data_IF_130041251333
#
_entry.id   IF_130041251333
#
_cell.length_a   1.000
_cell.length_b   1.000
_cell.length_c   1.000
_cell.angle_alpha   90.00
_cell.angle_beta   90.00
_cell.angle_gamma   90.00
#
_symmetry.space_group_name_H-M   'P 1'
#
loop_
_entity.id
_entity.type
_entity.pdbx_description
1 polymer ?
#
# COMPACT_ATOMS: atom_id res chain seq x y z
N UNK A 1 -7.59 14.65 25.88
CA UNK A 1 -7.12 14.53 26.66
C UNK A 1 -7.90 15.60 28.22
N UNK A 2 -7.94 16.37 28.13
CA UNK A 2 -8.73 17.35 29.40
C UNK A 2 -9.67 16.91 29.74
N UNK A 3 -10.88 16.30 29.08
CA UNK A 3 -12.33 15.69 29.12
C UNK A 3 -11.97 14.34 30.15
N UNK A 4 -11.38 13.65 29.61
CA UNK A 4 -10.77 12.11 30.31
C UNK A 4 -9.88 12.31 31.72
N UNK A 5 -9.06 13.59 32.13
CA UNK A 5 -8.54 13.83 32.99
C UNK A 5 -9.49 14.70 34.13
N UNK A 6 -10.42 14.95 33.69
CA UNK A 6 -11.26 15.57 34.47
C UNK A 6 -12.14 14.80 35.17
N UNK A 7 -12.79 13.44 34.32
CA UNK A 7 -13.04 12.29 34.88
C UNK A 7 -12.50 11.58 35.46
N UNK A 8 -10.89 11.00 35.39
CA UNK A 8 -10.04 10.25 35.99
C UNK A 8 -9.51 11.00 37.54
N UNK A 9 -10.26 12.24 37.80
CA UNK A 9 -9.62 12.72 39.00
C UNK A 9 -10.80 12.33 40.15
N UNK A 10 -12.03 12.24 39.42
CA UNK A 10 -13.30 11.48 40.45
C UNK A 10 -13.47 10.27 40.41
N UNK A 11 -12.82 9.62 39.83
CA UNK A 11 -12.89 8.18 39.33
C UNK A 11 -11.46 7.28 39.32
N UNK A 12 -11.15 6.59 40.36
CA UNK A 12 -9.51 6.47 39.83
C UNK A 12 -9.54 5.43 39.06
N UNK A 13 -10.35 4.87 38.40
CA UNK A 13 -10.60 3.65 37.17
C UNK A 13 -10.26 4.57 35.94
N UNK A 14 -9.39 4.48 35.11
CA UNK A 14 -8.87 4.89 33.77
C UNK A 14 -9.51 4.53 32.68
N UNK A 15 -10.71 3.16 32.82
CA UNK A 15 -11.72 2.29 31.87
C UNK A 15 -12.41 3.44 32.64
N UNK A 16 -13.11 2.98 33.47
CA UNK A 16 -14.51 3.65 34.01
C UNK A 16 -14.49 5.14 33.60
N UNK A 17 -13.45 5.39 33.62
CA UNK A 17 -13.20 7.30 33.45
C UNK A 17 -13.54 7.51 31.55
N UNK A 18 -13.29 6.38 30.68
CA UNK A 18 -13.42 6.63 29.65
C UNK A 18 -15.11 5.79 29.20
N UNK A 19 -15.23 4.98 29.70
CA UNK A 19 -16.58 4.73 29.87
C UNK A 19 -17.37 5.60 29.99
N UNK A 20 -17.68 6.27 31.12
CA UNK A 20 -18.25 7.80 31.78
C UNK A 20 -18.31 8.56 30.15
N UNK A 21 -17.52 8.39 29.45
CA UNK A 21 -17.58 9.61 28.58
C UNK A 21 -18.11 9.06 27.17
N UNK A 22 -18.02 7.46 26.68
CA UNK A 22 -18.44 6.71 25.26
C UNK A 22 -19.97 6.72 26.02
N UNK A 23 -20.41 6.17 27.17
CA UNK A 23 -21.87 6.38 26.98
C UNK A 23 -22.78 7.31 27.17
N UNK A 24 -21.95 8.95 26.83
CA UNK A 24 -22.91 10.15 26.90
C UNK A 24 -22.70 10.62 25.54
N UNK A 25 -23.54 10.67 25.13
CA UNK A 25 -23.64 11.23 23.80
C UNK A 25 -23.27 12.73 23.61
N UNK A 26 -23.43 13.47 24.67
CA UNK A 26 -23.50 14.42 24.05
C UNK A 26 -21.24 14.85 24.51
N UNK A 27 -21.08 14.28 25.51
CA UNK A 27 -19.82 14.33 25.97
C UNK A 27 -19.00 13.44 24.54
N UNK A 28 -19.39 12.30 24.20
CA UNK A 28 -18.51 12.16 23.17
C UNK A 28 -18.86 12.88 21.86
N UNK A 29 -19.98 13.88 21.28
CA UNK A 29 -20.46 14.63 20.42
C UNK A 29 -19.34 15.67 20.76
N UNK A 30 -19.06 16.25 21.82
CA UNK A 30 -18.28 17.29 22.39
C UNK A 30 -16.21 17.30 21.50
N UNK A 31 -15.94 15.76 21.19
CA UNK A 31 -14.32 16.04 21.06
C UNK A 31 -14.83 15.55 19.81
N UNK A 32 -15.49 14.83 19.33
CA UNK A 32 -15.97 14.18 17.92
C UNK A 32 -16.21 15.40 16.51
N UNK A 33 -16.91 16.17 16.97
CA UNK A 33 -17.26 17.52 16.39
C UNK A 33 -16.39 18.41 16.24
N UNK A 34 -15.38 17.97 16.76
CA UNK A 34 -13.75 19.48 16.89
C UNK A 34 -12.57 18.32 15.80
N UNK A 35 -12.36 17.51 15.84
CA UNK A 35 -11.51 16.42 14.79
C UNK A 35 -11.20 16.76 13.25
N UNK A 36 -10.29 17.20 13.11
CA UNK A 36 -9.61 17.99 11.67
C UNK A 36 -10.29 19.12 11.77
N UNK A 37 -10.69 20.21 13.28
CA UNK A 37 -10.25 21.39 13.16
C UNK A 37 -9.31 22.14 13.75
N UNK A 38 -8.12 21.33 14.24
CA UNK A 38 -6.69 21.89 14.79
C UNK A 38 -7.15 21.59 16.41
N UNK A 39 -6.74 22.80 17.17
CA UNK A 39 -6.70 23.06 18.85
C UNK A 39 -5.71 21.90 19.53
N UNK A 40 -4.87 21.38 18.79
CA UNK A 40 -3.75 20.22 19.22
C UNK A 40 -3.65 21.23 21.02
N UNK A 41 -3.26 20.93 21.80
CA UNK A 41 -2.56 20.89 23.36
C UNK A 41 -1.59 19.94 23.47
N UNK A 42 0.00 20.47 24.22
CA UNK A 42 0.24 19.42 24.36
C UNK A 42 -0.06 18.27 25.08
N UNK A 43 0.77 17.05 25.23
CA UNK A 43 0.24 16.03 26.76
C UNK A 43 1.64 15.32 26.70
N UNK A 44 1.56 14.66 27.91
CA UNK A 44 2.69 13.58 28.11
C UNK A 44 2.40 12.72 27.73
N UNK A 45 3.66 11.67 27.66
CA UNK A 45 3.26 10.07 27.68
C UNK A 45 2.38 9.09 28.14
N UNK A 46 2.52 9.59 29.84
CA UNK A 46 2.04 8.58 30.89
C UNK A 46 0.41 9.23 30.49
N UNK A 47 -0.24 10.12 30.14
CA UNK A 47 -1.70 10.58 30.05
C UNK A 47 -2.27 9.57 28.88
N UNK A 48 -1.19 9.90 27.66
CA UNK A 48 -1.22 9.23 26.41
C UNK A 48 -1.88 8.01 26.45
N UNK A 49 -0.36 7.39 26.74
CA UNK A 49 -0.42 6.06 26.99
C UNK A 49 -1.46 5.19 27.91
N UNK A 50 -1.81 5.85 29.06
CA UNK A 50 -2.93 5.26 30.07
C UNK A 50 -4.45 5.76 29.45
N UNK A 51 -4.44 6.64 28.70
CA UNK A 51 -5.69 6.74 27.82
C UNK A 51 -6.17 6.00 26.80
N UNK A 52 -5.24 5.65 26.10
CA UNK A 52 -5.07 4.82 25.09
C UNK A 52 -5.12 2.96 25.40
N UNK A 53 -4.70 2.72 26.30
CA UNK A 53 -4.91 1.65 26.71
C UNK A 53 -6.14 1.81 27.82
N UNK A 54 -6.66 2.56 28.48
CA UNK A 54 -8.56 2.64 28.72
C UNK A 54 -9.08 2.05 27.73
N UNK A 55 -8.89 3.08 26.85
CA UNK A 55 -10.10 2.92 25.20
C UNK A 55 -9.83 1.77 25.01
N UNK A 56 -8.99 1.22 25.07
CA UNK A 56 -8.67 -0.17 24.06
C UNK A 56 -9.19 -1.69 25.45
N UNK A 57 -8.90 -1.49 26.33
CA UNK A 57 -9.18 -2.35 27.48
C UNK A 57 -11.03 -2.11 27.74
N UNK A 58 -11.58 -1.06 27.29
CA UNK A 58 -13.23 -0.64 27.33
C UNK A 58 -13.65 -1.33 26.24
N UNK A 59 -13.14 -1.06 24.81
CA UNK A 59 -13.53 -1.30 23.47
C UNK A 59 -13.49 -2.82 23.96
N UNK A 60 -12.65 -4.02 24.06
CA UNK A 60 -12.44 -4.93 23.66
C UNK A 60 -13.46 -5.68 25.02
N UNK A 61 -14.03 -5.00 26.49
CA UNK A 61 -14.32 -5.51 27.30
C UNK A 61 -16.05 -5.52 26.64
N UNK A 62 -16.23 -4.73 25.89
CA UNK A 62 -17.20 -4.49 25.59
C UNK A 62 -17.82 -4.58 24.32
N UNK A 63 -17.56 -4.71 23.51
CA UNK A 63 -17.43 -4.74 21.92
C UNK A 63 -16.68 -5.89 21.46
N UNK A 64 -15.51 -6.91 21.72
CA UNK A 64 -14.61 -7.38 21.31
C UNK A 64 -13.39 -6.89 20.90
N UNK A 65 -12.38 -8.03 20.45
CA UNK A 65 -10.91 -7.33 20.56
C UNK A 65 -11.14 -7.00 18.94
N UNK A 66 -11.53 -7.35 17.90
CA UNK A 66 -11.44 -7.22 16.22
C UNK A 66 -12.38 -5.81 16.57
N UNK A 67 -12.77 -5.16 17.03
CA UNK A 67 -13.69 -3.43 17.35
C UNK A 67 -12.00 -2.71 17.65
N UNK A 68 -10.98 -3.41 17.80
CA UNK A 68 -9.38 -2.56 17.55
C UNK A 68 -8.70 -2.32 16.17
N UNK A 69 -8.64 -1.66 15.57
CA UNK A 69 -7.59 -1.76 14.48
C UNK A 69 -6.74 -1.40 14.21
N UNK A 70 -5.48 -1.61 13.26
CA UNK A 70 -4.64 -0.66 12.97
C UNK A 70 -4.07 -0.86 11.34
N UNK A 71 -3.83 0.08 10.98
CA UNK A 71 -3.21 0.46 9.39
C UNK A 71 -1.77 0.51 9.83
N UNK A 72 -0.54 0.01 9.47
CA UNK A 72 0.42 0.18 8.94
C UNK A 72 0.94 -0.63 7.63
N UNK A 73 1.50 -0.26 6.91
CA UNK A 73 1.53 -0.59 5.52
C UNK A 73 2.91 -1.30 5.33
N UNK A 74 3.32 -2.35 3.70
CA UNK A 74 4.49 -2.22 3.53
C UNK A 74 5.96 -2.60 4.93
N UNK A 75 5.50 -3.73 5.41
CA UNK A 75 6.66 -4.25 6.47
C UNK A 75 8.24 -4.12 5.76
N UNK A 76 8.38 -4.08 4.54
CA UNK A 76 9.86 -4.39 4.05
C UNK A 76 10.84 -3.43 4.22
N UNK A 77 10.32 -2.24 4.13
CA UNK A 77 10.53 -1.11 4.52
C UNK A 77 11.09 -0.51 5.90
N UNK A 78 10.48 -0.93 6.78
CA UNK A 78 10.93 -0.84 8.38
C UNK A 78 10.65 -2.26 8.78
N UNK A 79 10.78 -3.13 8.97
CA UNK A 79 10.28 -4.53 9.34
C UNK A 79 9.84 -4.34 10.85
N UNK A 80 10.62 -3.67 11.84
CA UNK A 80 10.59 -3.50 13.19
C UNK A 80 9.66 -2.75 13.60
N UNK A 81 9.46 -1.62 12.63
CA UNK A 81 8.38 -0.48 13.08
C UNK A 81 7.16 -0.72 12.82
N UNK A 82 7.05 -1.96 11.81
CA UNK A 82 5.57 -2.70 11.30
C UNK A 82 5.01 -3.74 12.38
N UNK A 83 6.43 -4.47 12.75
CA UNK A 83 6.31 -5.53 13.99
C UNK A 83 5.97 -4.93 15.06
N UNK A 84 6.25 -3.42 15.68
CA UNK A 84 6.09 -3.17 16.96
C UNK A 84 4.02 -2.80 16.95
N UNK A 85 3.65 -2.25 16.14
CA UNK A 85 2.40 -2.22 15.95
C UNK A 85 1.74 -3.77 15.58
N UNK A 86 1.99 -4.08 14.69
CA UNK A 86 1.16 -5.58 14.26
C UNK A 86 1.15 -6.71 15.66
N UNK A 87 2.47 -6.74 16.34
CA UNK A 87 2.54 -7.51 17.70
C UNK A 87 1.82 -6.99 18.62
N UNK A 88 1.47 -5.62 18.92
CA UNK A 88 1.05 -5.25 19.48
C UNK A 88 -0.77 -5.72 19.54
N UNK A 89 -1.22 -5.36 18.31
CA UNK A 89 -2.42 -5.66 17.88
C UNK A 89 -2.74 -7.14 17.76
N UNK A 90 -2.19 -8.34 17.48
CA UNK A 90 -2.04 -9.61 17.45
C UNK A 90 -1.97 -10.16 18.98
N UNK A 91 -1.08 -9.55 20.28
CA UNK A 91 -1.50 -9.93 21.31
C UNK A 91 -2.65 -9.98 22.26
N UNK A 92 -3.34 -8.56 21.81
CA UNK A 92 -4.55 -8.06 22.41
C UNK A 92 -5.82 -8.43 21.71
N UNK A 93 -5.76 -9.44 20.33
CA UNK A 93 -6.39 -9.82 19.16
C UNK A 93 -7.01 -8.89 18.43
N UNK A 94 -7.09 -8.02 18.23
CA UNK A 94 -6.96 -6.69 17.34
C UNK A 94 -6.51 -7.17 16.13
N UNK A 95 -7.23 -6.24 15.21
CA UNK A 95 -7.15 -6.72 13.07
C UNK A 95 -5.85 -5.72 12.88
N UNK A 96 -5.06 -6.71 12.38
CA UNK A 96 -3.92 -6.07 11.23
C UNK A 96 -4.72 -5.86 10.09
N UNK A 97 -4.52 -4.56 9.49
CA UNK A 97 -5.23 -4.37 8.20
C UNK A 97 -4.56 -4.65 6.75
N UNK A 98 -4.68 -4.71 6.08
CA UNK A 98 -3.79 -5.11 4.75
C UNK A 98 -3.83 -4.11 4.11
N UNK A 99 -2.39 -3.70 3.13
CA UNK A 99 -2.39 -2.69 2.59
C UNK A 99 -2.34 -2.94 0.57
N UNK A 100 -2.05 -4.06 0.21
CA UNK A 100 -1.12 -4.43 -0.75
C UNK A 100 -2.07 -4.69 -1.97
N UNK A 101 -3.12 -5.39 -1.74
CA UNK A 101 -4.56 -5.09 -2.41
C UNK A 101 -5.25 -4.14 -1.99
N UNK A 102 -5.55 -3.40 -1.07
CA UNK A 102 -6.05 -1.46 -1.03
C UNK A 102 -5.43 -0.76 -1.52
N UNK A 103 -3.36 -0.73 -1.96
CA UNK A 103 -3.26 0.45 -2.91
C UNK A 103 -3.36 -0.23 -4.30
N UNK A 104 -4.03 -1.18 -4.56
CA UNK A 104 -3.77 -1.76 -6.08
C UNK A 104 -2.32 -2.15 -6.64
N UNK A 105 -1.76 -2.05 -5.39
CA UNK A 105 -0.07 -2.82 -6.37
C UNK A 105 -0.29 -4.40 -5.74
N UNK A 106 -1.08 -5.23 -5.68
CA UNK A 106 -1.47 -6.36 -5.84
C UNK A 106 -1.86 -6.63 -7.24
N UNK A 107 -1.20 -7.80 -8.19
CA UNK A 107 -1.50 -7.79 -9.25
C UNK A 107 -2.41 -9.24 -9.07
N UNK A 108 -3.72 -8.92 -9.41
CA UNK A 108 -4.97 -9.83 -9.11
C UNK A 108 -4.47 -11.31 -9.87
N UNK A 109 -4.09 -10.57 -11.15
CA UNK A 109 -3.70 -11.99 -12.12
C UNK A 109 -2.67 -12.93 -11.99
N UNK A 110 -1.32 -12.53 -11.09
CA UNK A 110 -0.70 -13.41 -10.27
C UNK A 110 -0.88 -14.58 -9.56
N UNK A 111 -1.66 -14.04 -8.64
CA UNK A 111 -2.63 -15.31 -7.52
C UNK A 111 -3.59 -15.87 -8.60
N UNK A 112 -3.74 -15.43 -9.75
CA UNK A 112 -5.12 -16.29 -10.72
C UNK A 112 -4.37 -17.14 -11.39
N UNK A 113 -3.28 -16.91 -11.98
CA UNK A 113 -2.29 -17.51 -13.09
C UNK A 113 -1.40 -18.73 -12.22
N UNK A 114 -0.77 -18.08 -11.50
CA UNK A 114 0.80 -19.08 -10.88
C UNK A 114 -0.27 -19.36 -9.16
N UNK A 115 -0.78 -18.72 -8.82
CA UNK A 115 -1.01 -19.07 -7.47
C UNK A 115 -0.31 -18.38 -6.47
N UNK A 116 0.45 -17.03 -6.97
CA UNK A 116 1.83 -16.27 -6.16
C UNK A 116 1.38 -15.07 -5.94
N UNK A 117 1.18 -14.41 -4.78
CA UNK A 117 1.17 -13.25 -4.45
C UNK A 117 1.64 -12.19 -5.50
N UNK A 118 3.12 -12.60 -5.30
CA UNK A 118 3.62 -11.36 -6.22
C UNK A 118 5.00 -11.79 -6.00
N UNK A 119 5.99 -12.34 -7.42
CA UNK A 119 7.49 -12.13 -7.05
C UNK A 119 7.69 -11.89 -9.11
N UNK A 120 8.98 -10.95 -8.57
CA UNK A 120 9.55 -10.31 -10.25
C UNK A 120 10.77 -10.27 -10.14
N UNK A 121 11.38 -10.34 -11.28
CA UNK A 121 13.13 -10.44 -11.38
C UNK A 121 13.54 -9.22 -10.74
N UNK A 122 14.75 -9.12 -9.64
CA UNK A 122 15.56 -8.15 -9.82
C UNK A 122 15.80 -7.22 -10.81
N UNK A 123 15.88 -5.95 -10.97
CA UNK A 123 16.49 -4.88 -11.78
C UNK A 123 17.83 -4.96 -12.32
N UNK A 124 18.61 -5.74 -11.55
CA UNK A 124 19.95 -6.32 -12.12
C UNK A 124 19.56 -6.98 -13.22
N UNK A 125 18.63 -8.03 -13.43
CA UNK A 125 18.24 -8.77 -14.20
C UNK A 125 18.18 -7.72 -15.68
N UNK A 126 17.15 -6.72 -15.45
CA UNK A 126 17.11 -5.70 -16.86
C UNK A 126 18.12 -6.18 -18.06
N UNK A 127 19.13 -6.12 -17.40
CA UNK A 127 20.28 -6.32 -18.23
C UNK A 127 20.62 -7.62 -19.14
N UNK A 128 19.83 -8.45 -18.48
CA UNK A 128 20.12 -9.93 -19.38
C UNK A 128 19.26 -10.11 -20.22
N UNK A 129 18.24 -9.34 -20.41
CA UNK A 129 17.21 -9.20 -21.75
C UNK A 129 17.66 -8.42 -22.78
N UNK A 130 17.47 -8.93 -23.89
CA UNK A 130 17.67 -8.32 -25.37
C UNK A 130 16.28 -7.13 -25.90
N UNK A 131 15.43 -7.50 -25.30
CA UNK A 131 14.23 -6.71 -25.44
C UNK A 131 13.07 -6.61 -24.42
N UNK A 132 12.59 -5.11 -24.16
CA UNK A 132 12.16 -4.95 -22.87
C UNK A 132 11.03 -3.75 -23.67
N UNK A 133 9.75 -4.07 -23.25
CA UNK A 133 8.80 -3.36 -23.00
C UNK A 133 8.88 -3.01 -21.45
N UNK A 134 8.87 -1.48 -21.44
CA UNK A 134 8.16 -1.28 -20.52
C UNK A 134 7.00 -0.45 -20.42
N UNK A 135 6.06 -0.90 -19.99
CA UNK A 135 4.47 -0.93 -19.95
C UNK A 135 3.61 -0.02 -19.01
N UNK A 136 3.20 1.02 -18.95
CA UNK A 136 2.65 1.66 -18.28
C UNK A 136 3.68 1.71 -17.21
N UNK A 137 4.56 1.92 -17.14
CA UNK A 137 5.80 2.80 -16.42
C UNK A 137 6.22 3.74 -16.34
N UNK A 138 6.48 4.17 -15.70
CA UNK A 138 7.87 5.35 -15.43
C UNK A 138 9.15 5.33 -14.70
N UNK A 139 10.20 4.26 -14.93
CA UNK A 139 10.95 3.83 -14.81
C UNK A 139 11.94 5.02 -14.06
N UNK A 140 12.37 5.69 -14.97
CA UNK A 140 12.98 7.28 -14.19
C UNK A 140 12.55 7.62 -13.46
N UNK A 141 11.39 8.28 -13.24
CA UNK A 141 10.51 8.56 -12.25
C UNK A 141 10.00 7.70 -10.56
N UNK A 142 9.91 6.70 -10.80
CA UNK A 142 9.28 5.60 -10.50
C UNK A 142 10.44 5.19 -9.65
N UNK A 143 11.10 4.71 -10.47
CA UNK A 143 12.29 3.47 -9.93
C UNK A 143 13.48 4.43 -10.53
N UNK A 144 14.21 5.73 -9.70
CA UNK A 144 14.80 5.77 -9.65
C UNK A 144 16.33 5.66 -9.40
N UNK A 145 16.50 4.52 -8.81
CA UNK A 145 18.17 3.98 -8.57
C UNK A 145 17.90 3.33 -9.28
N UNK A 146 17.13 2.23 -9.98
CA UNK A 146 17.56 1.27 -10.70
C UNK A 146 17.56 1.38 -12.30
N UNK A 147 16.69 3.01 -12.33
CA UNK A 147 16.65 3.77 -13.61
C UNK A 147 17.71 3.38 -14.94
N UNK A 148 18.76 3.02 -14.06
CA UNK A 148 20.60 3.40 -14.74
C UNK A 148 20.43 1.80 -15.84
N UNK A 149 19.65 0.59 -15.06
CA UNK A 149 20.01 -0.68 -15.75
C UNK A 149 19.06 -0.44 -16.97
N UNK A 150 17.78 -0.04 -17.67
CA UNK A 150 17.69 0.28 -18.25
C UNK A 150 17.37 1.11 -19.67
N UNK A 151 18.39 2.13 -19.01
CA UNK A 151 19.59 3.08 -20.32
C UNK A 151 20.56 1.79 -20.42
N UNK A 152 21.52 1.08 -19.38
CA UNK A 152 22.67 0.52 -19.25
C UNK A 152 22.09 -0.32 -20.90
N UNK A 153 21.11 -0.90 -20.69
CA UNK A 153 21.01 -2.29 -21.23
C UNK A 153 20.67 -2.45 -23.06
N UNK A 154 20.89 -0.77 -23.13
CA UNK A 154 20.54 -0.37 -24.62
C UNK A 154 21.74 -0.01 -25.27
N UNK A 155 22.75 0.47 -24.56
CA UNK A 155 24.42 0.25 -24.93
C UNK A 155 25.33 -1.40 -25.02
N UNK A 156 24.37 -2.61 -24.69
CA UNK A 156 24.51 -3.87 -24.84
C UNK A 156 23.72 -4.43 -26.17
N UNK A 157 22.99 -3.72 -26.66
CA UNK A 157 22.30 -3.82 -27.67
C UNK A 157 20.73 -4.19 -27.91
N UNK A 158 20.24 -4.04 -26.33
CA UNK A 158 18.72 -4.39 -26.17
C UNK A 158 17.40 -3.40 -26.70
N UNK A 159 16.63 -3.74 -27.08
CA UNK A 159 15.91 -2.88 -27.89
C UNK A 159 14.64 -2.28 -26.68
N UNK A 160 14.55 -1.37 -26.62
CA UNK A 160 13.25 -0.85 -25.52
C UNK A 160 12.27 0.11 -26.23
N UNK A 161 11.12 -0.67 -25.90
CA UNK A 161 9.49 0.04 -26.42
C UNK A 161 9.19 0.31 -25.05
N UNK A 162 8.62 1.82 -24.89
CA UNK A 162 7.55 2.31 -23.82
C UNK A 162 6.06 2.08 -24.56
N UNK A 163 4.96 1.71 -23.67
CA UNK A 163 3.76 1.84 -23.74
C UNK A 163 3.68 2.24 -23.03
N UNK A 164 2.86 4.12 -23.27
CA UNK A 164 1.96 4.86 -22.49
C UNK A 164 1.36 5.69 -23.23
N UNK A 165 -0.16 5.93 -22.77
CA UNK A 165 -0.48 7.38 -23.22
C UNK A 165 -0.04 8.42 -23.57
N UNK A 166 0.70 9.23 -22.50
CA UNK A 166 1.49 10.24 -22.63
C UNK A 166 3.15 10.04 -23.45
N UNK A 167 3.66 11.30 -23.50
CA UNK A 167 5.43 11.19 -23.48
C UNK A 167 5.72 11.24 -22.29
N UNK A 168 5.85 10.39 -21.42
CA UNK A 168 7.04 10.63 -19.93
C UNK A 168 8.10 10.43 -20.43
N UNK A 169 8.82 10.39 -18.84
CA UNK A 169 10.16 10.89 -19.24
C UNK A 169 10.40 9.15 -19.49
N UNK A 170 10.06 8.38 -19.41
CA UNK A 170 10.91 6.97 -19.59
C UNK A 170 10.37 6.82 -21.20
N UNK A 171 9.61 7.27 -21.99
CA UNK A 171 9.39 7.20 -23.43
C UNK A 171 10.55 8.06 -24.27
N UNK A 172 11.27 9.05 -23.22
CA UNK A 172 12.77 9.77 -24.33
C UNK A 172 13.98 8.77 -23.88
N UNK A 173 13.82 7.35 -22.82
CA UNK A 173 14.74 6.87 -23.03
C UNK A 173 14.55 5.49 -23.96
N UNK A 174 13.53 5.44 -24.77
CA UNK A 174 13.50 4.27 -25.16
C UNK A 174 13.08 4.54 -27.36
N UNK A 175 13.65 3.12 -27.70
CA UNK A 175 13.63 2.88 -29.70
C UNK A 175 12.14 3.59 -29.61
N UNK A 176 11.29 2.77 -28.94
CA UNK A 176 9.96 3.49 -29.64
C UNK A 176 8.95 3.54 -28.62
N UNK A 177 8.25 4.28 -28.73
CA UNK A 177 7.09 4.87 -27.95
C UNK A 177 6.04 4.51 -28.92
N UNK A 178 4.98 3.76 -27.96
CA UNK A 178 3.51 3.57 -28.44
C UNK A 178 2.45 4.56 -27.80
N UNK A 179 1.67 5.33 -28.02
CA UNK A 179 0.63 5.85 -27.30
C UNK A 179 -0.66 5.07 -28.06
N UNK A 180 -0.68 4.59 -26.68
CA UNK A 180 -2.68 4.29 -26.88
C UNK A 180 -3.41 4.69 -26.12
N UNK A 181 -4.70 4.54 -26.38
CA UNK A 181 -5.79 4.93 -25.19
C UNK A 181 -5.74 4.36 -24.07
N UNK A 182 -5.69 5.31 -22.57
CA UNK A 182 -5.50 4.90 -21.60
C UNK A 182 -6.47 3.96 -21.28
N UNK A 183 -6.51 2.44 -20.58
CA UNK A 183 -7.21 1.52 -20.29
C UNK A 183 -7.62 0.39 -21.58
N UNK A 184 -6.70 0.98 -22.97
CA UNK A 184 -6.79 0.22 -24.04
C UNK A 184 -6.18 -1.21 -24.49
N UNK A 185 -4.96 -1.16 -22.86
CA UNK A 185 -4.16 -2.26 -23.30
C UNK A 185 -4.26 -3.55 -23.12
N UNK A 186 -5.22 -3.95 -22.86
CA UNK A 186 -5.50 -5.47 -23.02
C UNK A 186 -6.06 -5.87 -24.52
N UNK A 187 -6.39 -4.97 -25.19
CA UNK A 187 -7.03 -5.06 -27.07
C UNK A 187 -5.80 -5.19 -27.98
N UNK A 188 -4.75 -4.15 -27.19
CA UNK A 188 -3.35 -4.43 -28.34
C UNK A 188 -2.77 -5.44 -27.36
N UNK A 189 -3.06 -6.15 -26.20
CA UNK A 189 -2.40 -7.79 -25.75
C UNK A 189 -2.85 -8.79 -26.18
N UNK A 190 -4.24 -8.37 -26.84
CA UNK A 190 -4.97 -9.87 -27.37
C UNK A 190 -4.35 -9.71 -29.13
N UNK A 191 -4.36 -8.63 -29.43
CA UNK A 191 -3.81 -8.18 -30.92
C UNK A 191 -2.44 -8.82 -31.06
N UNK A 192 -1.48 -8.62 -30.32
CA UNK A 192 -0.23 -9.14 -30.38
C UNK A 192 -0.10 -10.51 -30.01
N UNK A 193 -0.88 -11.02 -28.77
CA UNK A 193 -1.08 -12.27 -28.87
C UNK A 193 -1.82 -13.36 -29.99
N UNK A 194 -2.31 -12.47 -30.90
CA UNK A 194 -2.89 -12.99 -32.06
C UNK A 194 -2.33 -13.37 -32.79
N UNK A 195 -1.50 -12.25 -33.27
CA UNK A 195 -0.15 -12.02 -34.09
C UNK A 195 0.80 -13.54 -33.76
N UNK A 196 1.59 -13.68 -33.15
CA UNK A 196 2.40 -14.51 -31.97
C UNK A 196 1.50 -15.86 -32.64
N UNK A 197 0.71 -16.22 -32.05
CA UNK A 197 -0.22 -17.90 -32.28
C UNK A 197 0.02 -18.09 -33.66
N UNK A 198 -0.80 -16.83 -34.16
CA UNK A 198 -1.15 -16.70 -35.87
C UNK A 198 0.51 -17.51 -36.78
N UNK A 199 1.61 -16.51 -36.57
CA UNK A 199 2.80 -16.64 -37.51
C UNK A 199 3.28 -17.65 -36.80
N UNK A 200 3.34 -17.68 -35.58
CA UNK A 200 4.63 -18.93 -35.03
C UNK A 200 4.52 -19.94 -34.45
N UNK A 201 2.71 -19.71 -34.25
CA UNK A 201 2.02 -21.47 -33.95
C UNK A 201 1.44 -21.89 -35.13
N UNK A 202 0.54 -21.56 -35.62
CA UNK A 202 -0.27 -22.34 -36.26
C UNK A 202 -0.06 -21.80 -37.74
N UNK A 203 0.76 -21.50 -38.15
CA UNK A 203 1.39 -20.84 -39.87
C UNK A 203 2.63 -21.92 -39.98
N UNK A 204 2.65 -23.14 -40.60
CA UNK A 204 3.65 -24.31 -40.79
C UNK A 204 4.57 -23.72 -41.47
N UNK A 205 5.14 -22.45 -41.55
CA UNK A 205 6.92 -21.62 -42.14
C UNK A 205 7.36 -22.42 -41.16
N UNK A 206 7.97 -23.97 -41.77
CA UNK A 206 9.37 -24.14 -41.96
C UNK A 206 9.95 -22.80 -43.24
#
# INVERSE_FOLDING_TARGET
ASLWLDHKTNNKNPVEAWAAIQNDSAKRESYVLTRGKGGFIRSSWDVLNELIAAANIYTIKKYGPDRVCGFSPIPAMSMVSYAAGSRYLSLIGGVCLSFYDWYCDLPPSSPQTWGEQTDVPESADWYNSYFIILWGGNVPQTRTPDAHFFTEVQYKGAKTIVIAPDFNEASKLSDLWLSIRQGTDSALLMALGHVILKEYYLSEKK
#
